data_IF_143599378019
#
_entry.id   IF_143599378019
#
_cell.length_a   1.000
_cell.length_b   1.000
_cell.length_c   1.000
_cell.angle_alpha   90.00
_cell.angle_beta   90.00
_cell.angle_gamma   90.00
#
_symmetry.space_group_name_H-M   'P 1'
#
loop_
_entity.id
_entity.type
_entity.pdbx_description
1 polymer ?
#
# COMPACT_ATOMS: atom_id res chain seq x y z
N UNK A 1 38.46 -16.42 -50.11
CA UNK A 1 38.64 -15.01 -48.70
C UNK A 1 36.96 -14.70 -48.56
N UNK A 2 36.13 -14.50 -49.05
CA UNK A 2 34.53 -14.12 -49.27
C UNK A 2 33.94 -14.87 -48.56
N UNK A 3 33.69 -15.85 -48.35
CA UNK A 3 32.98 -17.13 -48.10
C UNK A 3 33.10 -17.43 -46.63
N UNK A 4 34.21 -17.04 -45.91
CA UNK A 4 34.54 -16.53 -44.52
C UNK A 4 33.79 -16.13 -43.81
N UNK A 5 33.88 -14.70 -44.65
CA UNK A 5 33.10 -13.48 -44.20
C UNK A 5 31.51 -13.57 -43.82
N UNK A 6 30.91 -14.53 -44.79
CA UNK A 6 29.64 -14.98 -44.49
C UNK A 6 29.40 -15.72 -43.63
N UNK A 7 29.53 -16.99 -43.42
CA UNK A 7 29.82 -17.55 -42.12
C UNK A 7 29.97 -16.55 -41.01
N UNK A 8 30.95 -16.07 -40.58
CA UNK A 8 30.97 -15.42 -39.47
C UNK A 8 29.62 -14.60 -39.27
N UNK A 9 29.26 -13.84 -40.22
CA UNK A 9 27.92 -13.02 -40.40
C UNK A 9 27.01 -13.81 -39.80
N UNK A 10 26.39 -14.65 -40.64
CA UNK A 10 25.37 -15.80 -39.95
C UNK A 10 25.36 -15.99 -38.49
N UNK A 11 26.79 -16.76 -37.89
CA UNK A 11 26.85 -17.04 -36.69
C UNK A 11 26.61 -16.40 -35.62
N UNK A 12 26.78 -15.06 -36.31
CA UNK A 12 26.68 -13.57 -35.51
C UNK A 12 24.65 -13.49 -34.79
N UNK A 13 24.08 -13.80 -35.76
CA UNK A 13 22.52 -13.23 -35.84
C UNK A 13 21.68 -14.72 -34.57
N UNK A 14 21.98 -15.58 -34.63
CA UNK A 14 21.80 -16.72 -33.98
C UNK A 14 21.57 -16.95 -32.50
N UNK A 15 22.35 -15.50 -31.61
CA UNK A 15 23.01 -15.11 -30.46
C UNK A 15 22.30 -14.80 -29.54
N UNK A 16 21.17 -13.60 -30.31
CA UNK A 16 20.40 -12.84 -30.02
C UNK A 16 18.97 -13.13 -29.61
N UNK A 17 18.65 -13.81 -28.30
CA UNK A 17 17.01 -14.09 -28.13
C UNK A 17 16.47 -14.41 -27.13
N UNK A 18 17.51 -15.18 -26.06
CA UNK A 18 17.11 -16.42 -25.17
C UNK A 18 16.42 -14.67 -24.33
N UNK A 19 14.98 -14.54 -24.43
CA UNK A 19 14.43 -13.47 -23.52
C UNK A 19 13.26 -14.68 -22.20
N UNK A 20 14.55 -14.13 -21.39
CA UNK A 20 13.91 -15.67 -19.83
C UNK A 20 12.61 -15.11 -19.80
N UNK A 21 11.82 -16.56 -19.60
CA UNK A 21 11.03 -16.28 -19.81
C UNK A 21 10.25 -16.06 -18.10
N UNK A 22 9.88 -14.90 -18.06
CA UNK A 22 9.65 -14.44 -16.15
C UNK A 22 8.03 -14.68 -16.24
N UNK A 23 8.63 -15.78 -16.05
CA UNK A 23 7.13 -16.17 -14.95
C UNK A 23 6.74 -15.63 -13.95
N UNK A 24 5.84 -15.01 -13.64
CA UNK A 24 5.14 -14.89 -12.25
C UNK A 24 4.23 -15.70 -11.53
N UNK A 25 4.95 -16.68 -10.46
CA UNK A 25 3.74 -17.80 -9.66
C UNK A 25 3.82 -16.63 -8.28
N UNK A 26 2.10 -16.82 -8.14
CA UNK A 26 1.84 -16.07 -6.94
C UNK A 26 0.84 -17.77 -6.03
N UNK A 27 1.39 -17.94 -5.09
CA UNK A 27 1.00 -18.57 -4.06
C UNK A 27 0.55 -17.90 -2.45
N UNK A 28 -0.81 -17.94 -2.59
CA UNK A 28 -1.36 -17.52 -1.70
C UNK A 28 -1.35 -18.72 -0.49
N UNK A 29 -0.94 -18.04 0.56
CA UNK A 29 -0.78 -18.64 2.21
C UNK A 29 -1.96 -18.02 3.30
N UNK A 30 -2.46 -18.49 4.21
CA UNK A 30 -2.89 -18.13 5.27
C UNK A 30 -2.09 -17.56 5.98
N UNK A 31 -2.77 -15.85 6.77
CA UNK A 31 -2.10 -15.23 7.23
C UNK A 31 -0.90 -15.65 8.53
N UNK A 32 0.29 -15.59 8.90
CA UNK A 32 0.99 -16.47 10.26
C UNK A 32 0.78 -15.34 11.21
N UNK A 33 1.05 -15.98 12.49
CA UNK A 33 0.64 -15.24 13.64
C UNK A 33 1.01 -14.00 13.28
N UNK A 34 2.33 -13.46 12.84
CA UNK A 34 3.00 -12.08 13.03
C UNK A 34 2.35 -11.53 11.73
N UNK A 35 1.95 -12.13 10.92
CA UNK A 35 0.95 -10.82 9.64
C UNK A 35 -0.65 -10.47 10.39
N UNK A 36 -0.96 -11.83 10.92
CA UNK A 36 -2.24 -11.94 11.88
C UNK A 36 -2.33 -10.77 12.88
N UNK A 37 -1.19 -10.82 13.46
CA UNK A 37 -1.36 -9.43 15.06
C UNK A 37 -1.16 -8.15 14.24
N UNK A 38 -0.34 -7.24 13.10
CA UNK A 38 -0.18 -6.88 12.26
C UNK A 38 -1.17 -5.92 11.73
N UNK A 39 -2.50 -6.73 11.63
CA UNK A 39 -3.75 -6.84 10.78
C UNK A 39 -5.13 -6.80 11.99
N UNK A 40 -4.64 -7.50 12.97
CA UNK A 40 -5.35 -6.65 14.31
C UNK A 40 -5.03 -5.42 14.57
N UNK A 41 -3.98 -5.68 14.98
CA UNK A 41 -3.92 -4.10 15.28
C UNK A 41 -3.98 -2.75 14.39
N UNK A 42 -4.21 -3.14 12.67
CA UNK A 42 -4.30 -2.05 11.62
C UNK A 42 -6.24 -1.91 12.23
N UNK A 43 -6.58 -3.41 12.40
CA UNK A 43 -8.74 -3.11 12.38
C UNK A 43 -8.49 -2.13 13.69
N UNK A 44 -7.57 -2.58 14.93
CA UNK A 44 -8.22 -1.34 15.74
C UNK A 44 -7.81 -0.22 15.30
N UNK A 45 -6.72 0.45 15.20
CA UNK A 45 -6.48 1.69 14.80
C UNK A 45 -7.46 2.07 13.34
N UNK A 46 -8.28 1.60 12.70
CA UNK A 46 -8.85 1.98 11.69
C UNK A 46 -10.31 2.23 12.29
N UNK A 47 -10.97 1.65 12.68
CA UNK A 47 -12.20 1.84 14.09
C UNK A 47 -12.22 3.10 14.88
N UNK A 48 -10.86 3.80 15.38
CA UNK A 48 -10.32 4.75 15.98
C UNK A 48 -9.97 5.93 15.19
N UNK A 49 -9.64 5.74 14.01
CA UNK A 49 -10.33 6.77 12.67
C UNK A 49 -11.13 6.89 12.39
N UNK A 50 -12.23 5.92 12.08
CA UNK A 50 -13.64 5.84 11.68
C UNK A 50 -14.68 6.70 12.61
N UNK A 51 -13.99 6.02 13.87
CA UNK A 51 -15.10 6.90 14.75
C UNK A 51 -14.15 8.29 14.95
N UNK A 52 -13.48 8.95 14.60
CA UNK A 52 -12.97 10.05 14.77
C UNK A 52 -12.33 10.46 15.94
N UNK A 53 -11.77 9.21 16.60
CA UNK A 53 -11.19 8.88 18.50
C UNK A 53 -9.36 9.05 17.93
N UNK A 54 -9.09 8.97 16.86
CA UNK A 54 -7.74 9.03 16.33
C UNK A 54 -7.26 10.63 16.00
N UNK A 55 -6.21 10.85 17.09
CA UNK A 55 -5.83 12.26 16.96
C UNK A 55 -5.53 12.92 15.29
N UNK A 56 -4.51 12.08 15.25
CA UNK A 56 -3.42 12.32 13.73
C UNK A 56 -4.45 12.49 12.80
N UNK A 57 -5.51 11.41 13.01
CA UNK A 57 -6.49 11.91 11.60
C UNK A 57 -7.61 13.12 11.55
N UNK A 58 -7.84 13.33 12.77
CA UNK A 58 -8.63 14.69 13.24
C UNK A 58 -7.69 15.75 13.29
N UNK A 59 -6.35 15.54 13.17
CA UNK A 59 -5.24 16.61 13.53
C UNK A 59 -5.56 17.29 11.59
N UNK A 60 -5.50 16.15 11.08
CA UNK A 60 -5.51 16.23 9.38
C UNK A 60 -6.84 16.58 9.16
N UNK A 61 -7.59 16.21 10.09
CA UNK A 61 -8.63 16.76 9.21
C UNK A 61 -9.46 18.44 10.04
N UNK A 62 -8.36 18.57 11.15
CA UNK A 62 -9.08 20.16 11.15
C UNK A 62 -8.09 21.26 10.39
N UNK A 63 -7.13 21.06 9.58
CA UNK A 63 -6.95 21.73 8.08
C UNK A 63 -7.91 21.41 6.89
N UNK A 64 -8.16 20.65 6.56
CA UNK A 64 -8.43 20.27 5.46
C UNK A 64 -10.45 20.32 5.62
N UNK A 65 -10.70 20.54 6.49
CA UNK A 65 -12.03 21.12 7.33
C UNK A 65 -12.09 21.70 7.65
N UNK A 66 -12.45 23.43 6.92
CA UNK A 66 -12.86 24.64 7.87
C UNK A 66 -13.98 24.41 9.58
N UNK A 67 -13.99 25.09 10.22
CA UNK A 67 -14.73 25.13 11.64
C UNK A 67 -15.94 24.93 11.78
N UNK A 68 -17.01 25.24 10.39
CA UNK A 68 -18.38 25.10 10.13
C UNK A 68 -18.42 23.60 9.80
N UNK A 69 -17.87 22.77 9.38
CA UNK A 69 -17.67 21.32 8.90
C UNK A 69 -17.61 20.33 9.82
N UNK A 70 -18.96 19.41 9.97
CA UNK A 70 -17.95 18.38 10.70
C UNK A 70 -17.53 17.29 9.70
N UNK A 71 -16.09 16.83 10.26
CA UNK A 71 -15.41 15.59 9.28
C UNK A 71 -15.75 14.05 9.48
N UNK A 72 -16.11 13.32 8.45
CA UNK A 72 -16.37 12.16 9.17
C UNK A 72 -15.04 11.10 8.17
N UNK A 73 -15.03 10.03 8.48
CA UNK A 73 -14.05 8.91 7.97
C UNK A 73 -14.77 7.80 6.96
N UNK A 74 -14.18 7.24 6.32
CA UNK A 74 -14.69 6.40 5.39
C UNK A 74 -13.37 5.36 5.67
N UNK A 75 -13.24 4.28 6.31
CA UNK A 75 -11.91 3.07 6.04
C UNK A 75 -12.79 2.38 4.60
N UNK A 76 -11.52 2.57 3.85
CA UNK A 76 -11.86 2.10 2.31
C UNK A 76 -10.89 0.49 2.36
N UNK A 77 -9.85 0.36 2.90
CA UNK A 77 -9.08 -0.91 3.47
C UNK A 77 -8.00 -1.00 3.86
N UNK A 78 -7.87 -2.14 4.29
CA UNK A 78 -6.62 -2.30 4.43
C UNK A 78 -5.64 -3.30 4.46
N UNK A 79 -4.15 -2.80 4.43
CA UNK A 79 -3.29 -4.00 3.15
C UNK A 79 -2.21 -4.66 4.60
N UNK A 80 -1.62 -5.77 4.42
CA UNK A 80 -0.57 -5.90 5.04
C UNK A 80 0.58 -6.00 4.19
N UNK A 81 1.71 -5.45 4.94
CA UNK A 81 2.61 -5.25 4.24
C UNK A 81 3.86 -5.79 5.23
N UNK A 82 5.15 -6.20 4.42
CA UNK A 82 6.14 -7.40 4.78
C UNK A 82 7.33 -6.53 4.65
N UNK A 83 8.16 -6.15 5.09
CA UNK A 83 9.42 -5.54 5.07
C UNK A 83 10.74 -6.31 5.68
N UNK A 84 11.83 -5.79 4.86
CA UNK A 84 13.32 -6.44 5.92
C UNK A 84 14.10 -4.98 6.84
N UNK A 85 14.14 -4.62 7.95
CA UNK A 85 15.15 -3.68 8.12
C UNK A 85 16.14 -3.92 6.89
N UNK A 86 16.99 -2.58 6.90
CA UNK A 86 17.95 -1.85 5.95
C UNK A 86 19.19 -2.55 6.36
N UNK A 87 19.37 -3.43 7.25
CA UNK A 87 21.17 -4.03 7.86
C UNK A 87 20.36 -5.64 8.40
N UNK A 88 19.30 -6.26 7.71
CA UNK A 88 18.68 -7.23 8.18
C UNK A 88 19.80 -8.59 7.81
N UNK A 89 20.03 -9.20 9.51
CA UNK A 89 20.71 -10.22 9.63
C UNK A 89 20.31 -11.59 9.92
N UNK A 90 18.67 -11.35 10.42
CA UNK A 90 18.18 -12.55 10.88
C UNK A 90 16.66 -12.63 10.36
N UNK A 91 15.86 -13.83 10.57
CA UNK A 91 14.35 -13.54 9.97
C UNK A 91 13.63 -12.84 11.21
N UNK A 92 14.39 -12.41 12.16
CA UNK A 92 13.83 -11.63 12.88
C UNK A 92 13.71 -10.17 12.68
N UNK A 93 14.35 -9.78 11.86
CA UNK A 93 14.62 -8.32 11.15
C UNK A 93 13.48 -8.33 10.58
N UNK A 94 12.50 -9.42 9.84
CA UNK A 94 11.36 -9.23 8.96
C UNK A 94 10.58 -8.33 10.26
N UNK A 95 9.75 -6.93 9.27
CA UNK A 95 8.50 -6.66 9.93
C UNK A 95 7.55 -6.70 9.07
N UNK A 96 6.11 -6.28 10.33
CA UNK A 96 4.53 -6.47 9.04
C UNK A 96 4.33 -5.05 9.78
N UNK A 97 3.40 -4.93 8.75
CA UNK A 97 2.73 -3.31 9.32
C UNK A 97 1.32 -3.32 8.47
N UNK A 98 0.20 -2.71 9.03
CA UNK A 98 -1.03 -2.71 8.62
C UNK A 98 -1.36 -1.39 7.83
N UNK A 99 -1.33 -0.57 6.78
CA UNK A 99 -1.07 0.64 6.14
C UNK A 99 -3.35 0.69 6.21
N UNK A 100 -3.41 1.81 6.67
CA UNK A 100 -5.39 1.99 6.49
C UNK A 100 -5.12 2.79 5.33
N UNK A 101 -6.24 2.53 4.43
CA UNK A 101 -6.91 3.77 4.28
C UNK A 101 -8.08 3.84 3.74
N UNK A 102 -8.37 5.29 3.92
CA UNK A 102 -9.77 6.16 4.57
C UNK A 102 -9.62 7.70 3.77
N UNK A 103 -11.24 8.10 3.55
CA UNK A 103 -11.03 8.93 2.63
C UNK A 103 -11.62 9.66 4.07
N UNK A 104 -11.33 11.38 4.21
CA UNK A 104 -12.17 12.54 4.79
C UNK A 104 -13.35 12.76 4.43
N UNK A 105 -14.36 12.79 4.71
CA UNK A 105 -15.54 13.53 4.22
C UNK A 105 -16.28 15.08 5.41
N UNK A 106 -15.65 16.30 4.28
CA UNK A 106 -15.94 17.16 5.45
C UNK A 106 -18.10 17.46 5.24
N UNK A 107 -18.91 17.44 5.92
CA UNK A 107 -20.16 17.86 6.15
C UNK A 107 -20.40 19.29 6.55
N UNK A 108 -20.85 19.89 5.68
CA UNK A 108 -21.19 20.96 6.17
C UNK A 108 -22.65 21.02 6.85
N UNK A 109 -22.89 21.53 8.25
CA UNK A 109 -24.44 21.44 8.67
C UNK A 109 -24.90 22.70 8.39
N UNK A 110 -25.91 22.42 7.35
CA UNK A 110 -26.58 23.51 6.74
C UNK A 110 -28.04 23.79 8.34
N UNK A 111 -27.71 23.18 8.57
CA UNK A 111 -28.87 23.49 10.14
C UNK A 111 -28.88 24.27 10.69
N UNK A 112 -28.00 25.28 10.56
CA UNK A 112 -28.29 26.79 11.56
C UNK A 112 -28.44 28.13 10.61
N UNK A 113 -28.82 27.74 9.11
CA UNK A 113 -29.36 28.91 8.27
C UNK A 113 -30.66 28.99 8.33
N UNK A 114 -31.33 29.89 9.80
CA UNK A 114 -32.61 30.05 9.81
C UNK A 114 -32.55 31.21 8.91
N UNK A 115 -33.85 31.43 8.11
CA UNK A 115 -33.96 32.94 7.40
C UNK A 115 -33.89 34.16 8.20
N UNK A 116 -32.78 34.91 7.83
CA UNK A 116 -32.76 36.33 8.47
C UNK A 116 -31.85 37.26 6.76
#
# INVERSE_FOLDING_TARGET
>A
MKHVFAILVLGLICVSGVSALVVEESLDTPLRSSEKMAFEDAVKLSKDIATGNNEDAMGEASIECPEDNHPSFVVMNISINSFWLADAKSPNDKRYSGTINYSLKCSHDRSGGGDR
#
